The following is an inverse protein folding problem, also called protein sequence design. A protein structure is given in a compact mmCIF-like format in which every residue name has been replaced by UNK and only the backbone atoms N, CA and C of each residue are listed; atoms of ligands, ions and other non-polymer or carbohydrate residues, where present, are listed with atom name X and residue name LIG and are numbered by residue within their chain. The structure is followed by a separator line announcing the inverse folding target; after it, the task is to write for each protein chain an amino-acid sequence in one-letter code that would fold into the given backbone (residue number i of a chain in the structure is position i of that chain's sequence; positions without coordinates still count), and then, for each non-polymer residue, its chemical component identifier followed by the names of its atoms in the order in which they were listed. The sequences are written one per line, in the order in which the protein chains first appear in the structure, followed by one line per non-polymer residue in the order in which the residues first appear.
data_IF_145765461476
#
_entry.id   IF_145765461476
#
_cell.length_a   1.000
_cell.length_b   1.000
_cell.length_c   1.000
_cell.angle_alpha   90.00
_cell.angle_beta   90.00
_cell.angle_gamma   90.00
#
_symmetry.space_group_name_H-M   'P 1'
#
loop_
_entity.id
_entity.type
_entity.pdbx_description
1 polymer ?
#
# COMPACT_ATOMS: atom_id res chain seq x y z
N UNK A 1 14.84 3.72 -48.81
CA UNK A 1 15.78 4.98 -48.89
C UNK A 1 14.97 5.83 -48.35
N UNK A 2 15.67 6.70 -46.77
CA UNK A 2 14.59 8.06 -46.60
C UNK A 2 14.30 8.88 -47.08
N UNK A 3 13.12 9.66 -46.49
CA UNK A 3 13.32 10.81 -46.17
C UNK A 3 11.98 11.47 -45.35
N UNK A 4 12.39 11.19 -43.70
CA UNK A 4 11.61 12.17 -42.90
C UNK A 4 10.90 13.48 -43.45
N UNK A 5 9.88 13.88 -43.51
CA UNK A 5 9.61 15.58 -43.07
C UNK A 5 7.86 16.28 -42.12
N UNK A 6 7.86 15.98 -41.08
CA UNK A 6 7.53 17.41 -40.63
C UNK A 6 5.81 17.37 -40.60
N UNK A 7 4.82 17.10 -39.72
CA UNK A 7 4.65 17.59 -38.55
C UNK A 7 4.01 19.25 -38.73
N UNK A 8 2.65 19.04 -38.03
CA UNK A 8 1.59 20.47 -38.08
C UNK A 8 0.63 21.01 -38.57
N UNK A 9 -0.36 20.02 -38.59
CA UNK A 9 -1.52 20.99 -38.84
C UNK A 9 -3.45 20.52 -38.36
N UNK A 10 -2.94 20.06 -36.83
CA UNK A 10 -4.13 19.63 -36.14
C UNK A 10 -4.10 20.58 -34.48
N UNK A 11 -5.40 20.74 -34.75
CA UNK A 11 -5.76 22.71 -33.95
C UNK A 11 -5.53 22.14 -32.31
N UNK A 12 -5.10 23.35 -31.53
CA UNK A 12 -5.25 23.36 -30.39
C UNK A 12 -6.62 23.49 -29.93
N UNK A 13 -7.23 22.35 -29.45
CA UNK A 13 -8.73 22.23 -29.38
C UNK A 13 -8.65 21.81 -27.59
N UNK A 14 -9.39 22.33 -26.91
CA UNK A 14 -9.41 22.09 -25.44
C UNK A 14 -10.30 21.00 -25.56
N UNK A 15 -10.25 19.67 -25.16
CA UNK A 15 -10.88 18.62 -24.82
C UNK A 15 -11.46 18.25 -23.40
N UNK A 16 -11.93 18.48 -22.75
CA UNK A 16 -12.44 17.90 -22.00
C UNK A 16 -12.37 16.79 -21.27
N UNK A 17 -11.77 16.69 -19.90
CA UNK A 17 -11.75 15.49 -19.12
C UNK A 17 -12.55 14.56 -19.61
N UNK A 18 -12.12 12.96 -19.97
CA UNK A 18 -12.69 11.80 -20.36
C UNK A 18 -11.87 10.88 -18.82
N UNK A 19 -12.75 10.13 -18.15
CA UNK A 19 -12.44 9.02 -17.46
C UNK A 19 -11.59 8.18 -18.27
N UNK A 20 -10.36 7.86 -18.10
CA UNK A 20 -9.58 7.21 -18.16
C UNK A 20 -9.71 5.94 -18.84
N UNK A 21 -9.76 4.94 -19.73
CA UNK A 21 -9.93 3.62 -19.96
C UNK A 21 -9.73 2.96 -18.59
N UNK A 22 -10.04 1.54 -17.61
CA UNK A 22 -9.87 1.39 -16.67
C UNK A 22 -8.26 0.25 -17.28
N UNK A 23 -7.20 0.78 -17.07
CA UNK A 23 -6.20 0.11 -17.90
C UNK A 23 -5.91 -0.86 -17.20
N UNK A 24 -6.04 -2.06 -17.67
CA UNK A 24 -5.91 -3.32 -17.11
C UNK A 24 -4.42 -4.10 -17.02
N UNK A 25 -3.36 -3.18 -17.89
CA UNK A 25 -1.79 -2.95 -17.84
C UNK A 25 -1.18 -2.32 -16.24
N UNK A 26 -2.01 -1.46 -15.70
CA UNK A 26 -1.98 -0.87 -13.95
C UNK A 26 -1.84 -1.84 -13.26
N UNK A 27 -2.80 -3.03 -13.27
CA UNK A 27 -3.04 -3.64 -12.28
C UNK A 27 -2.22 -4.97 -12.47
N UNK A 28 -1.58 -5.23 -13.82
CA UNK A 28 -0.95 -6.05 -13.96
C UNK A 28 0.72 -5.46 -13.23
N UNK A 29 1.15 -3.99 -13.43
CA UNK A 29 1.90 -3.81 -13.44
C UNK A 29 2.35 -3.96 -11.27
N UNK A 30 1.11 -3.80 -10.69
CA UNK A 30 0.85 -3.21 -9.42
C UNK A 30 0.87 -4.88 -8.98
N UNK A 31 0.19 -6.06 -9.38
CA UNK A 31 0.29 -7.51 -8.85
C UNK A 31 2.10 -8.18 -8.76
N UNK A 32 2.59 -7.49 -9.93
CA UNK A 32 4.33 -7.73 -10.23
C UNK A 32 5.30 -7.41 -9.42
N UNK A 33 5.20 -5.97 -9.83
CA UNK A 33 5.68 -5.56 -8.75
C UNK A 33 5.70 -5.19 -7.17
N UNK A 34 4.23 -6.02 -6.29
CA UNK A 34 3.99 -5.67 -5.01
C UNK A 34 2.98 -4.50 -4.89
N UNK A 35 2.17 -4.10 -5.34
CA UNK A 35 1.62 -2.64 -5.16
C UNK A 35 1.72 -2.21 -3.66
N UNK A 36 1.59 -1.02 -2.91
CA UNK A 36 1.48 -0.95 -1.57
C UNK A 36 0.93 -1.17 -0.67
N UNK A 37 1.63 -1.82 0.41
CA UNK A 37 0.96 -2.10 1.58
C UNK A 37 -0.21 -1.94 1.48
N UNK A 38 -1.41 -2.56 1.53
CA UNK A 38 -3.01 -1.87 1.51
C UNK A 38 -2.96 -1.56 3.12
N UNK A 39 -3.71 -0.59 3.68
CA UNK A 39 -3.47 -0.35 4.86
C UNK A 39 -4.68 -1.35 5.44
N UNK A 40 -4.28 -2.38 6.05
CA UNK A 40 -4.89 -2.95 7.20
C UNK A 40 -5.90 -2.34 7.79
N UNK A 41 -7.30 -2.29 7.74
CA UNK A 41 -8.06 -1.55 8.57
C UNK A 41 -8.52 -2.48 9.78
N UNK A 42 -7.58 -2.15 11.03
CA UNK A 42 -7.70 -3.14 12.29
C UNK A 42 -9.20 -2.95 13.10
N UNK A 43 -10.00 -2.24 12.73
CA UNK A 43 -11.22 -1.95 12.82
C UNK A 43 -12.23 -3.44 12.06
N UNK A 44 -11.88 -3.54 11.45
CA UNK A 44 -12.38 -4.36 10.22
C UNK A 44 -12.18 -5.44 10.84
N UNK A 45 -11.01 -5.81 11.24
CA UNK A 45 -11.00 -7.50 12.01
C UNK A 45 -12.00 -7.79 12.96
N UNK A 46 -12.33 -9.33 13.06
CA UNK A 46 -12.80 -10.59 13.29
C UNK A 46 -12.89 -10.06 15.18
N UNK A 47 -13.55 -9.60 15.91
CA UNK A 47 -13.67 -9.25 17.29
C UNK A 47 -12.62 -10.39 18.08
N UNK A 48 -12.56 -11.89 18.16
CA UNK A 48 -11.39 -12.52 18.50
C UNK A 48 -10.40 -12.34 18.30
N UNK A 49 -10.10 -11.83 16.64
CA UNK A 49 -8.41 -11.74 16.56
C UNK A 49 -7.89 -10.21 17.05
N UNK A 50 -9.09 -9.26 16.93
CA UNK A 50 -8.91 -8.08 17.66
C UNK A 50 -8.37 -8.29 19.24
N UNK A 51 -9.32 -9.15 20.21
CA UNK A 51 -9.07 -9.65 21.30
C UNK A 51 -7.49 -10.50 21.41
N UNK A 52 -7.11 -11.39 20.66
CA UNK A 52 -6.01 -12.42 20.81
C UNK A 52 -4.82 -11.47 20.67
N UNK A 53 -4.95 -10.58 19.70
CA UNK A 53 -3.94 -9.39 19.28
C UNK A 53 -3.30 -8.83 20.69
N UNK A 54 -4.80 -7.95 21.46
CA UNK A 54 -4.83 -7.09 22.28
C UNK A 54 -3.81 -7.85 23.76
N UNK A 55 -4.31 -9.15 23.84
CA UNK A 55 -3.92 -10.11 24.72
C UNK A 55 -2.42 -10.33 24.41
N UNK A 56 -2.08 -10.97 23.58
CA UNK A 56 -0.66 -11.30 23.46
C UNK A 56 0.32 -10.07 23.13
N UNK A 57 -0.09 -8.90 22.46
CA UNK A 57 0.80 -7.57 23.03
C UNK A 57 0.89 -6.98 24.51
N UNK A 58 0.23 -7.22 25.06
CA UNK A 58 0.13 -7.27 26.45
C UNK A 58 1.26 -8.20 26.72
N UNK A 59 0.82 -9.76 26.70
CA UNK A 59 1.74 -10.33 27.16
C UNK A 59 3.74 -9.90 26.98
N UNK A 60 3.81 -9.71 25.98
CA UNK A 60 5.08 -9.37 25.15
C UNK A 60 5.30 -7.98 25.76
N UNK A 61 4.81 -6.97 26.05
CA UNK A 61 5.23 -5.90 26.96
C UNK A 61 5.54 -6.14 28.59
N UNK A 62 4.55 -6.99 29.15
CA UNK A 62 4.74 -7.35 30.00
C UNK A 62 6.58 -8.22 30.60
N UNK A 63 6.47 -9.10 29.49
CA UNK A 63 7.81 -10.16 29.34
C UNK A 63 8.94 -9.05 29.29
N UNK A 64 8.85 -8.33 28.16
CA UNK A 64 9.60 -7.59 28.05
C UNK A 64 10.46 -6.23 29.34
N UNK A 65 9.13 -5.71 29.91
CA UNK A 65 9.31 -5.10 31.38
C UNK A 65 9.96 -6.09 32.04
N UNK A 66 9.84 -7.35 32.51
CA UNK A 66 10.61 -8.26 33.75
C UNK A 66 12.03 -8.62 33.18
N UNK A 67 12.01 -8.66 31.76
CA UNK A 67 13.25 -8.84 31.47
C UNK A 67 14.53 -7.37 31.43
N UNK A 68 13.85 -6.69 31.07
CA UNK A 68 13.99 -5.03 31.74
C UNK A 68 14.77 -4.81 32.92
N UNK A 69 13.51 -5.21 34.25
CA UNK A 69 13.93 -5.33 35.56
C UNK A 69 14.78 -6.09 36.34
N UNK A 70 14.77 -7.05 35.48
CA UNK A 70 15.78 -8.00 36.10
C UNK A 70 17.15 -7.64 35.20
N UNK A 71 17.71 -7.33 34.17
CA UNK A 71 18.81 -6.48 33.94
C UNK A 71 19.42 -5.97 34.58
N UNK A 72 18.19 -4.52 35.25
CA UNK A 72 18.93 -3.70 36.21
C UNK A 72 19.14 -3.74 37.56
N UNK A 73 17.92 -4.50 38.36
CA UNK A 73 17.93 -5.17 39.79
C UNK A 73 18.65 -6.83 39.53
N UNK A 74 19.25 -7.37 38.80
CA UNK A 74 19.73 -8.50 39.13
C UNK A 74 21.26 -8.59 38.92
#
# INVERSE_FOLDING_TARGET
MQLKHVHETQPSRPIEVTPEPFDQHSEIIQRVQGGPLKPVNLELLPRWLQLFGSVFAGCLLLMGAIALYLNFVG
#
